data_IF_678260134836
#
_entry.id   IF_678260134836
#
_cell.length_a   1.000
_cell.length_b   1.000
_cell.length_c   1.000
_cell.angle_alpha   90.00
_cell.angle_beta   90.00
_cell.angle_gamma   90.00
#
_symmetry.space_group_name_H-M   'P 1'
#
loop_
_entity.id
_entity.type
_entity.pdbx_description
1 polymer ?
#
# COMPACT_ATOMS: atom_id res chain seq x y z
N UNK A 1 -30.18 -26.64 -5.35
CA UNK A 1 -29.28 -25.88 -6.25
C UNK A 1 -30.40 -24.84 -7.06
N UNK A 2 -30.38 -24.10 -6.61
CA UNK A 2 -31.40 -23.34 -8.01
C UNK A 2 -30.10 -22.07 -8.47
N UNK A 3 -30.67 -21.95 -9.40
CA UNK A 3 -29.88 -21.47 -10.62
C UNK A 3 -29.87 -19.85 -10.26
N UNK A 4 -28.49 -19.69 -10.62
CA UNK A 4 -28.15 -18.07 -10.94
C UNK A 4 -28.31 -18.17 -12.30
N UNK A 5 -28.81 -16.60 -12.48
CA UNK A 5 -29.57 -16.90 -13.63
C UNK A 5 -28.37 -16.04 -14.65
N UNK A 6 -27.64 -16.41 -16.03
CA UNK A 6 -26.42 -16.23 -16.10
C UNK A 6 -26.14 -14.55 -16.07
N UNK A 7 -26.97 -13.40 -16.16
CA UNK A 7 -26.79 -12.37 -15.53
C UNK A 7 -26.10 -11.94 -13.97
N UNK A 8 -26.50 -12.98 -13.20
CA UNK A 8 -25.67 -12.36 -11.83
C UNK A 8 -24.21 -13.21 -11.79
N UNK A 9 -24.47 -14.59 -12.69
CA UNK A 9 -22.70 -15.00 -12.71
C UNK A 9 -21.51 -13.98 -13.27
N UNK A 10 -22.23 -12.83 -14.69
CA UNK A 10 -21.24 -12.39 -15.02
C UNK A 10 -21.02 -11.34 -14.13
N UNK A 11 -21.83 -10.79 -13.48
CA UNK A 11 -21.82 -9.92 -12.46
C UNK A 11 -20.67 -10.46 -11.12
N UNK A 12 -20.88 -11.63 -10.56
CA UNK A 12 -20.10 -11.85 -9.86
C UNK A 12 -18.13 -12.14 -10.48
N UNK A 13 -18.12 -12.14 -11.52
CA UNK A 13 -17.04 -12.30 -12.32
C UNK A 13 -16.25 -11.18 -12.26
N UNK A 14 -16.95 -10.03 -12.54
CA UNK A 14 -16.57 -8.87 -12.60
C UNK A 14 -16.13 -8.36 -11.11
N UNK A 15 -17.12 -8.71 -10.24
CA UNK A 15 -16.95 -8.63 -8.80
C UNK A 15 -16.15 -9.49 -8.26
N UNK A 16 -15.33 -10.24 -8.76
CA UNK A 16 -14.40 -11.09 -8.99
C UNK A 16 -12.84 -10.62 -8.96
N UNK A 17 -12.78 -10.15 -10.13
CA UNK A 17 -11.68 -9.43 -10.88
C UNK A 17 -11.56 -8.23 -9.72
N UNK A 18 -12.72 -7.56 -10.25
CA UNK A 18 -12.38 -6.00 -8.69
C UNK A 18 -11.77 -6.50 -7.77
N UNK A 19 -12.14 -7.33 -6.91
CA UNK A 19 -11.41 -8.36 -6.16
C UNK A 19 -10.08 -8.80 -5.87
N UNK A 20 -9.85 -9.57 -6.88
CA UNK A 20 -8.54 -9.92 -7.06
C UNK A 20 -7.34 -8.74 -7.49
N UNK A 21 -7.93 -7.70 -7.97
CA UNK A 21 -6.59 -6.62 -8.23
C UNK A 21 -7.05 -5.64 -7.24
N UNK A 22 -7.80 -5.85 -5.98
CA UNK A 22 -8.09 -4.96 -4.86
C UNK A 22 -8.03 -3.85 -5.60
N UNK A 23 -9.16 -3.60 -6.35
CA UNK A 23 -9.37 -2.28 -7.04
C UNK A 23 -9.48 -1.32 -6.33
N UNK A 24 -10.55 -1.38 -4.66
CA UNK A 24 -10.51 -0.38 -3.98
C UNK A 24 -9.07 0.80 -3.76
N UNK A 25 -7.92 -0.23 -3.24
CA UNK A 25 -7.29 0.16 -3.11
C UNK A 25 -5.88 1.07 -4.25
N UNK A 26 -6.18 0.27 -5.25
CA UNK A 26 -5.86 0.54 -7.25
C UNK A 26 -6.33 2.46 -7.20
N UNK A 27 -7.63 2.50 -6.11
CA UNK A 27 -8.17 3.79 -6.81
C UNK A 27 -7.86 4.84 -5.93
N UNK A 28 -7.40 4.53 -4.27
CA UNK A 28 -6.89 5.15 -3.67
C UNK A 28 -5.13 5.60 -3.78
N UNK A 29 -4.82 4.88 -4.59
CA UNK A 29 -3.11 4.69 -5.27
C UNK A 29 -3.30 6.05 -6.29
N UNK A 30 -4.27 5.88 -7.14
CA UNK A 30 -4.49 6.81 -8.09
C UNK A 30 -4.69 8.09 -7.54
N UNK A 31 -5.85 8.66 -6.74
CA UNK A 31 -6.08 9.36 -5.85
C UNK A 31 -4.75 10.19 -5.14
N UNK A 32 -3.64 9.28 -4.39
CA UNK A 32 -2.44 9.58 -3.65
C UNK A 32 -1.71 10.27 -4.78
N UNK A 33 -1.44 9.75 -5.57
CA UNK A 33 -0.24 9.89 -6.54
C UNK A 33 -1.12 11.43 -7.28
N UNK A 34 -2.64 11.72 -7.80
CA UNK A 34 -2.91 12.97 -8.18
C UNK A 34 -2.48 13.88 -7.03
N UNK A 35 -2.72 13.77 -5.84
CA UNK A 35 -3.11 14.67 -4.44
C UNK A 35 -1.25 14.80 -4.20
N UNK A 36 -0.16 14.13 -4.28
CA UNK A 36 1.27 14.14 -3.95
C UNK A 36 1.47 14.87 -5.00
N UNK A 37 1.44 14.61 -6.37
CA UNK A 37 1.73 15.41 -7.74
C UNK A 37 1.65 16.34 -7.49
N UNK A 38 0.27 17.20 -7.47
CA UNK A 38 -0.15 18.25 -7.04
C UNK A 38 0.10 19.14 -5.73
N UNK A 39 0.41 18.84 -5.05
CA UNK A 39 0.65 19.96 -3.44
C UNK A 39 1.84 19.27 -2.96
N UNK A 40 2.54 18.23 -3.42
CA UNK A 40 3.72 18.44 -2.47
C UNK A 40 5.16 18.31 -3.89
N UNK A 41 4.83 17.87 -4.86
CA UNK A 41 5.75 17.74 -6.19
C UNK A 41 6.05 19.06 -6.77
N UNK A 42 4.53 19.39 -7.27
CA UNK A 42 4.83 20.81 -8.65
C UNK A 42 3.34 21.35 -8.04
N UNK A 43 3.30 22.41 -6.96
CA UNK A 43 2.39 22.68 -6.68
C UNK A 43 1.76 24.29 -7.56
N UNK A 44 2.48 24.30 -8.68
CA UNK A 44 2.37 25.67 -8.99
C UNK A 44 1.53 25.01 -10.57
N UNK A 45 2.09 23.89 -10.63
CA UNK A 45 1.16 22.91 -11.83
C UNK A 45 -0.69 23.33 -11.69
N UNK A 46 -1.35 23.54 -13.05
CA UNK A 46 -2.90 23.63 -12.57
C UNK A 46 -3.56 22.08 -12.53
N UNK A 47 -4.32 21.78 -12.36
CA UNK A 47 -5.16 20.67 -11.88
C UNK A 47 -5.77 20.15 -13.68
N UNK A 48 -5.83 21.83 -14.75
CA UNK A 48 -6.16 20.76 -15.51
C UNK A 48 -4.89 20.17 -16.92
N UNK A 49 -3.74 20.93 -16.30
CA UNK A 49 -2.17 20.82 -17.52
C UNK A 49 -2.01 19.35 -16.63
N UNK A 50 -1.88 18.86 -15.41
CA UNK A 50 -1.70 17.72 -14.78
C UNK A 50 -2.48 16.47 -15.19
N UNK A 51 -3.78 16.83 -15.35
CA UNK A 51 -4.56 15.55 -15.94
C UNK A 51 -4.34 15.55 -17.49
N UNK A 52 -4.20 16.61 -18.22
CA UNK A 52 -3.41 16.68 -19.45
C UNK A 52 -1.83 16.07 -19.83
N UNK A 53 -1.63 16.26 -18.37
CA UNK A 53 -0.10 15.83 -19.02
C UNK A 53 0.06 13.58 -19.02
N UNK A 54 0.08 13.60 -20.45
CA UNK A 54 0.55 12.30 -21.21
C UNK A 54 1.28 11.47 -20.28
N UNK A 55 2.63 11.49 -19.86
CA UNK A 55 3.67 11.67 -18.92
C UNK A 55 3.03 10.92 -17.57
N UNK A 56 2.90 11.82 -17.01
CA UNK A 56 2.30 11.53 -15.82
C UNK A 56 0.81 10.53 -15.63
N UNK A 57 0.16 10.65 -16.52
CA UNK A 57 -0.88 9.86 -16.94
C UNK A 57 -0.46 8.67 -17.19
N UNK A 58 0.86 8.05 -17.77
CA UNK A 58 1.00 6.85 -18.02
C UNK A 58 2.01 6.32 -16.63
N UNK A 59 2.66 6.90 -16.27
CA UNK A 59 2.89 7.06 -14.55
C UNK A 59 2.09 6.20 -13.90
N UNK A 60 1.20 6.92 -13.74
CA UNK A 60 -0.11 6.31 -12.69
C UNK A 60 -0.37 5.14 -13.50
N UNK A 61 -0.83 5.14 -14.80
CA UNK A 61 -1.32 3.79 -14.75
C UNK A 61 -0.26 2.79 -14.96
N UNK A 62 0.81 2.91 -14.99
CA UNK A 62 1.58 2.23 -15.26
C UNK A 62 1.85 1.29 -13.96
N UNK A 63 2.26 2.07 -12.99
CA UNK A 63 1.68 1.79 -11.06
C UNK A 63 0.59 1.11 -11.13
N UNK A 64 -0.57 1.94 -11.48
CA UNK A 64 -1.78 0.94 -11.31
C UNK A 64 -2.02 -0.36 -11.78
N UNK A 65 -1.12 -0.59 -13.12
CA UNK A 65 -0.77 -1.88 -13.35
C UNK A 65 -0.19 -2.81 -12.65
N UNK A 66 1.31 -2.22 -12.17
CA UNK A 66 2.17 -3.38 -12.00
C UNK A 66 1.82 -3.60 -10.55
N UNK A 67 1.31 -2.62 -9.69
CA UNK A 67 0.34 -2.89 -8.41
C UNK A 67 -0.50 -3.82 -8.45
N UNK A 68 -1.68 -3.84 -9.47
CA UNK A 68 -2.56 -4.82 -9.93
C UNK A 68 -2.56 -5.95 -9.87
N UNK A 69 -1.06 -6.36 -10.70
CA UNK A 69 -0.65 -7.33 -10.83
C UNK A 69 0.22 -8.14 -10.10
N UNK A 70 0.85 -7.07 -9.01
CA UNK A 70 0.92 -7.35 -7.79
C UNK A 70 0.06 -7.80 -6.85
N UNK A 71 -0.89 -7.79 -6.74
CA UNK A 71 -2.09 -8.29 -5.74
C UNK A 71 -2.77 -9.67 -6.16
N UNK A 72 -2.63 -9.48 -7.59
CA UNK A 72 -2.64 -10.84 -8.53
C UNK A 72 -1.84 -12.24 -7.77
N UNK A 73 -0.68 -11.87 -8.03
CA UNK A 73 0.47 -12.54 -7.76
C UNK A 73 0.29 -13.01 -5.95
N UNK A 74 0.17 -12.52 -5.86
CA UNK A 74 0.48 -12.58 -3.95
C UNK A 74 -0.96 -12.68 -3.93
N UNK A 75 -2.21 -12.93 -4.29
CA UNK A 75 -3.61 -13.70 -4.02
C UNK A 75 -2.96 -15.02 -4.59
N UNK A 76 -2.58 -15.57 -5.69
CA UNK A 76 -2.29 -16.91 -6.45
C UNK A 76 -1.82 -17.59 -5.29
N UNK A 77 -0.36 -16.75 -4.64
CA UNK A 77 0.44 -17.63 -3.94
C UNK A 77 -0.18 -17.79 -2.33
N UNK A 78 -1.05 -16.37 -1.65
CA UNK A 78 -1.52 -16.89 -0.22
C UNK A 78 -2.96 -17.91 -0.74
N UNK A 79 -3.72 -18.14 -1.93
CA UNK A 79 -4.74 -18.92 -1.64
C UNK A 79 -5.06 -20.15 -0.62
N UNK A 80 -3.78 -20.30 -0.17
CA UNK A 80 -3.96 -21.88 1.09
C UNK A 80 -4.16 -20.80 2.13
N UNK A 81 -3.28 -20.20 2.20
CA UNK A 81 -3.57 -19.03 3.29
C UNK A 81 -4.97 -18.17 3.84
N UNK A 82 -5.36 -17.84 2.75
CA UNK A 82 -6.72 -17.03 3.03
C UNK A 82 -8.10 -17.75 2.64
N UNK A 83 -7.99 -19.02 2.29
CA UNK A 83 -8.66 -19.97 2.64
C UNK A 83 -9.34 -20.01 4.02
N UNK A 84 -8.13 -19.99 5.09
CA UNK A 84 -8.58 -20.05 6.95
C UNK A 84 -8.87 -18.86 7.80
N UNK A 85 -7.84 -17.66 6.45
CA UNK A 85 -7.95 -16.94 7.42
C UNK A 85 -8.95 -15.61 6.83
N UNK A 86 -9.95 -15.65 5.35
CA UNK A 86 -11.00 -15.31 4.74
C UNK A 86 -11.53 -16.05 3.75
N UNK A 87 -12.07 -16.81 4.42
CA UNK A 87 -13.25 -18.03 3.63
C UNK A 87 -14.26 -17.04 2.43
N UNK A 88 -14.74 -16.24 3.14
CA UNK A 88 -15.44 -15.54 2.02
C UNK A 88 -14.89 -14.79 1.09
N UNK A 89 -14.16 -14.23 1.29
CA UNK A 89 -12.68 -13.62 0.04
C UNK A 89 -12.19 -14.65 -0.52
N UNK A 90 -11.33 -15.62 -0.87
CA UNK A 90 -10.92 -16.78 -0.72
C UNK A 90 -12.45 -17.51 -2.15
N UNK A 91 -13.43 -17.51 -1.39
CA UNK A 91 -14.44 -17.92 -2.62
C UNK A 91 -14.55 -16.85 -3.74
N UNK A 92 -15.08 -15.70 -3.11
CA UNK A 92 -15.32 -14.64 -4.54
C UNK A 92 -14.06 -14.82 -5.45
N UNK A 93 -12.71 -15.21 -5.10
CA UNK A 93 -11.68 -14.55 -5.88
C UNK A 93 -11.39 -16.23 -6.69
N UNK A 94 -11.47 -17.14 -6.13
CA UNK A 94 -11.43 -18.37 -7.06
C UNK A 94 -12.91 -18.31 -8.22
N UNK A 95 -14.07 -17.96 -8.20
CA UNK A 95 -14.80 -17.75 -9.28
C UNK A 95 -14.06 -17.38 -10.61
N UNK A 96 -12.90 -16.69 -10.64
CA UNK A 96 -11.86 -16.52 -11.65
C UNK A 96 -10.69 -17.50 -11.32
N UNK A 97 -10.52 -18.45 -12.96
CA UNK A 97 -9.29 -19.41 -12.69
C UNK A 97 -8.45 -18.64 -12.60
N UNK A 98 -6.91 -19.86 -12.26
CA UNK A 98 -6.24 -19.76 -11.57
C UNK A 98 -5.32 -19.35 -13.19
N UNK A 99 -5.43 -19.52 -14.02
CA UNK A 99 -5.40 -19.80 -15.53
C UNK A 99 -5.50 -18.43 -16.04
N UNK A 100 -6.59 -18.04 -16.31
CA UNK A 100 -6.91 -16.63 -16.34
C UNK A 100 -6.12 -15.38 -15.48
N UNK A 101 -5.80 -15.95 -14.02
CA UNK A 101 -5.48 -14.65 -13.35
C UNK A 101 -4.16 -14.86 -13.53
N UNK A 102 -3.29 -15.79 -13.84
CA UNK A 102 -2.10 -15.34 -14.51
C UNK A 102 -1.57 -14.94 -15.76
N UNK A 103 -2.41 -14.79 -16.55
CA UNK A 103 -2.88 -14.24 -17.92
C UNK A 103 -2.80 -12.65 -17.55
N UNK A 104 -4.23 -12.62 -16.56
CA UNK A 104 -3.91 -11.10 -16.42
C UNK A 104 -2.81 -10.07 -15.59
N UNK A 105 -2.21 -11.09 -15.13
CA UNK A 105 -1.05 -10.85 -14.29
C UNK A 105 0.01 -9.91 -15.15
N UNK A 106 0.51 -11.46 -16.40
CA UNK A 106 1.40 -11.26 -17.16
C UNK A 106 0.93 -10.06 -18.08
N UNK A 107 -0.45 -9.77 -18.87
CA UNK A 107 -0.66 -8.83 -19.39
C UNK A 107 -0.60 -7.45 -18.96
N UNK A 108 -1.25 -7.35 -17.26
CA UNK A 108 -1.17 -6.05 -16.67
C UNK A 108 0.47 -5.41 -16.49
N UNK A 109 1.66 -6.41 -16.20
CA UNK A 109 3.02 -5.84 -16.39
C UNK A 109 3.56 -5.93 -17.58
N UNK A 110 3.19 -6.39 -18.81
CA UNK A 110 3.73 -5.71 -20.21
C UNK A 110 3.02 -4.76 -20.50
N UNK A 111 1.88 -4.15 -20.31
CA UNK A 111 1.14 -3.18 -20.30
C UNK A 111 1.92 -1.90 -19.48
N UNK A 112 2.27 -2.00 -18.11
CA UNK A 112 2.88 -1.24 -17.53
C UNK A 112 4.30 -0.96 -17.89
N UNK A 113 4.85 -2.03 -18.42
CA UNK A 113 6.22 -1.91 -19.68
C UNK A 113 6.25 -0.89 -20.47
N UNK A 114 5.33 -1.14 -21.51
CA UNK A 114 4.78 -0.29 -22.69
C UNK A 114 4.98 1.01 -22.22
N UNK A 115 3.75 1.43 -21.39
CA UNK A 115 3.37 2.91 -20.76
C UNK A 115 4.35 3.37 -20.61
N UNK A 116 5.71 2.95 -19.25
CA UNK A 116 6.54 2.99 -18.97
C UNK A 116 7.54 3.60 -20.03
N UNK A 117 7.78 2.51 -21.50
CA UNK A 117 8.83 2.70 -22.43
C UNK A 117 8.33 3.73 -23.37
N UNK A 118 7.18 4.72 -23.04
CA UNK A 118 6.87 5.91 -23.71
C UNK A 118 7.37 7.08 -23.24
N UNK A 119 7.92 6.81 -21.65
CA UNK A 119 8.10 7.90 -20.73
C UNK A 119 9.77 8.13 -21.17
N UNK A 120 10.42 7.07 -20.74
CA UNK A 120 11.65 6.63 -20.47
C UNK A 120 12.00 6.07 -20.49
N UNK A 121 13.40 5.17 -20.70
CA UNK A 121 14.64 4.24 -20.16
C UNK A 121 14.60 4.20 -18.53
N UNK A 122 14.90 5.18 -18.41
CA UNK A 122 14.46 5.11 -16.26
C UNK A 122 13.35 4.74 -15.87
N UNK A 123 12.34 5.05 -16.88
CA UNK A 123 11.10 4.52 -16.24
C UNK A 123 10.85 3.09 -16.35
N UNK A 124 11.57 2.84 -17.47
CA UNK A 124 11.16 0.87 -17.87
C UNK A 124 12.31 0.39 -16.80
N UNK A 125 13.29 1.07 -16.90
CA UNK A 125 14.36 0.21 -15.43
C UNK A 125 13.46 0.47 -13.93
N UNK A 126 12.80 1.57 -13.62
CA UNK A 126 12.09 2.05 -12.34
C UNK A 126 11.11 0.65 -12.21
N UNK A 127 10.16 0.78 -13.28
CA UNK A 127 8.99 -0.05 -13.39
C UNK A 127 9.27 -1.75 -13.17
N UNK A 128 10.00 -2.07 -14.07
CA UNK A 128 11.07 -3.62 -14.34
C UNK A 128 11.72 -4.02 -12.97
N UNK A 129 12.95 -2.86 -11.80
CA UNK A 129 12.73 -3.42 -10.76
C UNK A 129 11.28 -3.41 -10.15
N UNK A 130 10.48 -2.59 -9.99
CA UNK A 130 9.44 -2.71 -9.40
C UNK A 130 8.78 -4.06 -8.97
N UNK A 131 8.53 -4.45 -10.60
CA UNK A 131 7.41 -5.86 -11.07
C UNK A 131 8.47 -7.06 -10.31
N UNK A 132 9.77 -6.81 -10.95
CA UNK A 132 10.77 -8.21 -10.10
C UNK A 132 10.93 -8.01 -8.60
N UNK A 133 10.50 -6.76 -8.07
CA UNK A 133 10.38 -6.69 -6.43
C UNK A 133 9.20 -7.34 -6.03
N UNK A 134 8.49 -7.11 -6.45
CA UNK A 134 6.68 -7.40 -6.05
C UNK A 134 6.75 -8.72 -6.47
N UNK A 135 7.32 -9.32 -7.36
CA UNK A 135 7.52 -10.74 -7.32
C UNK A 135 8.17 -11.91 -6.91
N UNK A 136 9.08 -11.48 -6.40
CA UNK A 136 10.35 -11.96 -5.77
C UNK A 136 9.61 -11.86 -4.18
N UNK A 137 9.31 -10.91 -3.41
CA UNK A 137 8.27 -10.56 -2.57
C UNK A 137 7.11 -11.59 -2.48
N UNK A 138 6.40 -11.76 -3.82
CA UNK A 138 5.48 -12.43 -3.26
C UNK A 138 5.92 -13.86 -3.68
N UNK A 139 7.10 -14.40 -3.72
CA UNK A 139 7.37 -16.14 -3.56
C UNK A 139 8.12 -16.65 -2.76
N UNK A 140 8.99 -15.27 -2.20
CA UNK A 140 10.17 -15.89 -1.02
C UNK A 140 9.74 -14.89 0.21
N UNK A 141 10.00 -13.34 0.16
CA UNK A 141 10.29 -12.74 1.18
C UNK A 141 8.96 -12.55 1.91
N UNK A 142 7.86 -12.64 1.76
CA UNK A 142 6.67 -12.75 2.13
C UNK A 142 6.33 -14.16 3.53
N UNK A 143 7.20 -14.92 3.21
CA UNK A 143 7.32 -16.18 4.14
C UNK A 143 8.68 -15.55 5.06
N UNK A 144 9.69 -14.63 4.96
CA UNK A 144 10.87 -14.71 5.66
C UNK A 144 10.06 -13.73 7.43
N UNK A 145 10.55 -13.87 8.11
CA UNK A 145 10.33 -12.61 8.97
C UNK A 145 10.31 -11.82 9.04
N UNK A 146 11.09 -10.76 9.89
CA UNK A 146 10.71 -9.31 9.74
C UNK A 146 11.28 -8.97 8.59
N UNK A 147 11.83 -9.16 7.68
CA UNK A 147 11.90 -8.63 6.09
C UNK A 147 11.16 -8.94 5.59
N UNK A 148 9.54 -9.43 6.03
CA UNK A 148 8.83 -9.45 5.00
C UNK A 148 7.94 -8.17 4.93
N UNK A 149 8.00 -7.65 6.19
CA UNK A 149 7.51 -6.42 6.56
C UNK A 149 8.58 -5.31 6.03
N UNK A 150 9.41 -5.05 6.03
CA UNK A 150 10.36 -4.20 5.66
C UNK A 150 9.73 -4.46 4.32
N UNK A 151 10.38 -5.40 3.22
CA UNK A 151 10.68 -5.33 2.18
C UNK A 151 8.57 -5.04 1.42
N UNK A 152 7.89 -5.42 2.09
CA UNK A 152 6.38 -4.88 1.87
C UNK A 152 5.92 -3.15 2.20
N UNK A 153 6.58 -2.70 3.40
CA UNK A 153 6.77 -1.24 3.22
C UNK A 153 7.90 -0.56 2.23
N UNK A 154 8.65 -0.84 1.82
CA UNK A 154 9.86 -0.35 0.47
C UNK A 154 8.79 -0.29 -0.67
N UNK A 155 8.41 -1.76 -0.94
CA UNK A 155 7.35 -1.63 -2.49
C UNK A 155 5.94 -1.17 -2.05
N UNK A 156 5.27 -0.92 -1.08
CA UNK A 156 4.23 0.43 -1.02
C UNK A 156 4.54 1.63 -0.73
N UNK A 157 5.53 2.37 -1.21
CA UNK A 157 6.34 3.30 -0.59
C UNK A 157 6.77 3.88 -2.67
N UNK A 158 7.42 2.69 -3.04
CA UNK A 158 7.71 2.93 -4.55
C UNK A 158 6.81 3.80 -5.56
N UNK A 159 5.54 3.64 -5.20
CA UNK A 159 4.63 4.75 -6.15
C UNK A 159 4.96 5.64 -5.51
N UNK A 160 4.65 6.34 -4.74
CA UNK A 160 5.16 7.99 -4.27
C UNK A 160 7.08 8.18 -4.97
N UNK A 161 7.57 7.39 -4.61
CA UNK A 161 9.00 7.77 -4.88
C UNK A 161 9.24 7.87 -6.81
N UNK A 162 8.13 7.23 -7.41
CA UNK A 162 8.18 7.05 -8.75
C UNK A 162 8.03 8.53 -9.33
N UNK A 163 6.81 9.20 -8.43
CA UNK A 163 6.80 10.75 -8.81
C UNK A 163 7.86 11.67 -8.15
N UNK A 164 8.82 11.03 -7.38
CA UNK A 164 9.95 11.93 -7.57
C UNK A 164 11.10 11.79 -8.25
N UNK A 165 11.43 10.56 -8.66
CA UNK A 165 11.93 10.47 -10.37
C UNK A 165 12.18 11.60 -11.46
N UNK A 166 10.23 11.05 -11.63
CA UNK A 166 9.38 11.66 -12.46
C UNK A 166 9.97 13.43 -12.39
N UNK A 167 9.40 14.18 -11.20
CA UNK A 167 9.54 15.63 -11.26
C UNK A 167 10.89 16.05 -11.01
N UNK A 168 11.69 15.01 -11.13
CA UNK A 168 13.20 15.29 -10.33
C UNK A 168 13.13 16.24 -8.95
N UNK A 169 12.56 15.57 -8.11
CA UNK A 169 12.35 16.86 -6.94
C UNK A 169 13.14 15.48 -5.60
N UNK A 170 13.79 15.90 -5.45
CA UNK A 170 15.09 14.98 -4.47
C UNK A 170 15.32 15.84 -3.04
N UNK A 171 14.15 16.56 -2.63
CA UNK A 171 13.98 17.37 -1.54
C UNK A 171 14.14 16.92 0.14
N UNK A 172 14.82 16.91 0.67
CA UNK A 172 14.65 15.87 2.10
C UNK A 172 13.14 15.98 2.56
N UNK A 173 12.39 17.32 2.15
CA UNK A 173 11.25 17.00 3.06
C UNK A 173 10.23 15.79 2.33
N UNK A 174 10.43 15.64 0.89
CA UNK A 174 10.17 14.31 0.55
C UNK A 174 10.46 12.63 1.00
N UNK A 175 11.80 13.38 1.66
CA UNK A 175 12.38 11.84 2.19
C UNK A 175 11.65 12.16 3.79
N UNK A 176 11.22 12.91 4.28
CA UNK A 176 10.64 13.07 5.70
C UNK A 176 9.32 12.41 5.26
N UNK A 177 8.36 12.79 4.44
CA UNK A 177 7.28 12.12 3.99
C UNK A 177 7.34 10.86 3.76
N UNK A 178 8.23 10.38 2.92
CA UNK A 178 8.31 8.95 2.59
C UNK A 178 9.04 8.06 3.63
N UNK A 179 10.09 8.82 4.40
CA UNK A 179 9.71 7.84 6.05
C UNK A 179 8.55 7.63 6.63
N UNK A 180 8.08 8.71 6.83
CA UNK A 180 6.71 8.77 7.64
C UNK A 180 5.74 7.48 7.01
N UNK A 181 5.75 7.59 5.96
CA UNK A 181 5.09 6.98 5.26
C UNK A 181 4.97 5.04 5.59
N UNK A 182 6.97 5.08 5.17
CA UNK A 182 6.87 3.96 5.71
C UNK A 182 6.66 3.44 6.71
N UNK A 183 7.38 4.00 8.14
CA UNK A 183 7.00 3.77 9.50
C UNK A 183 5.66 3.41 9.64
N UNK A 184 4.51 3.92 8.97
CA UNK A 184 3.23 3.72 9.18
C UNK A 184 2.29 2.35 8.75
N UNK A 185 3.39 2.27 7.06
CA UNK A 185 2.92 1.04 6.25
C UNK A 185 3.41 -0.20 7.19
N UNK A 186 4.92 -0.01 7.98
CA UNK A 186 5.26 -0.70 8.59
C UNK A 186 4.47 -1.14 9.56
N UNK A 187 4.25 -0.46 10.14
CA UNK A 187 3.19 -0.64 11.39
C UNK A 187 2.15 -1.43 11.26
N UNK A 188 1.19 -1.21 10.19
CA UNK A 188 0.20 -1.59 9.75
C UNK A 188 0.44 -3.12 9.52
N UNK A 189 1.17 -3.38 8.67
CA UNK A 189 1.31 -4.63 8.10
C UNK A 189 1.89 -6.07 9.82
N UNK A 190 2.73 -5.19 10.64
CA UNK A 190 3.27 -6.21 11.80
C UNK A 190 1.67 -6.19 12.20
N UNK A 191 0.64 -5.21 12.67
CA UNK A 191 -0.97 -5.50 12.90
C UNK A 191 -1.81 -6.70 12.02
N UNK A 192 -1.22 -6.54 10.63
CA UNK A 192 -1.68 -8.02 9.74
C UNK A 192 -1.22 -8.72 10.25
N UNK A 193 0.19 -8.85 10.85
CA UNK A 193 0.44 -10.35 10.92
C UNK A 193 0.00 -10.98 12.37
N UNK A 194 -0.55 -10.06 13.10
CA UNK A 194 -1.32 -10.20 14.40
C UNK A 194 -2.73 -10.94 13.88
N UNK A 195 -3.45 -10.32 13.02
CA UNK A 195 -4.53 -10.57 12.59
C UNK A 195 -4.79 -11.58 11.96
N UNK A 196 -3.77 -12.22 11.11
CA UNK A 196 -3.59 -13.47 10.21
C UNK A 196 -2.87 -14.68 10.61
N UNK A 197 -2.13 -14.19 12.26
CA UNK A 197 -1.76 -15.27 12.72
C UNK A 197 -1.89 -16.66 12.39
N UNK A 198 -3.17 -16.92 12.50
CA UNK A 198 -4.00 -18.79 12.18
C UNK A 198 -3.71 -19.22 11.10
N UNK A 199 -3.96 -18.17 9.81
CA UNK A 199 -3.20 -18.92 8.58
C UNK A 199 -1.80 -18.82 8.69
N UNK A 200 -1.02 -18.07 9.15
CA UNK A 200 0.07 -18.05 9.02
C UNK A 200 1.33 -19.30 9.90
N UNK A 201 0.57 -19.47 10.71
CA UNK A 201 1.22 -20.96 11.34
C UNK A 201 0.88 -21.98 10.42
N UNK A 202 -0.79 -22.03 10.28
CA UNK A 202 -1.12 -23.58 9.14
C UNK A 202 0.02 -23.42 8.33
N UNK A 203 0.25 -22.26 7.47
CA UNK A 203 0.94 -21.95 6.26
C UNK A 203 2.26 -22.39 6.20
N UNK A 204 3.05 -22.26 7.53
CA UNK A 204 4.49 -22.13 7.89
C UNK A 204 5.13 -20.58 7.41
N UNK A 205 4.48 -19.60 7.45
CA UNK A 205 4.69 -18.49 7.39
C UNK A 205 5.37 -17.83 9.14
N UNK A 206 6.93 -17.46 9.03
CA UNK A 206 7.76 -16.89 9.73
C UNK A 206 7.27 -15.47 9.85
N UNK A 207 6.18 -15.07 10.74
CA UNK A 207 5.52 -13.64 10.66
C UNK A 207 6.17 -13.52 12.15
N UNK A 208 6.48 -12.05 12.42
CA UNK A 208 6.86 -11.84 13.85
C UNK A 208 5.69 -12.61 14.91
N UNK A 209 4.96 -12.82 15.17
CA UNK A 209 3.73 -13.56 16.14
C UNK A 209 4.25 -14.88 15.97
N UNK A 210 4.65 -15.74 14.81
CA UNK A 210 4.51 -16.61 14.39
C UNK A 210 5.87 -17.51 14.84
N UNK A 211 7.08 -16.36 15.44
CA UNK A 211 8.27 -16.95 15.35
C UNK A 211 8.54 -16.54 16.89
N UNK A 212 8.20 -15.38 17.51
CA UNK A 212 8.16 -15.17 18.46
C UNK A 212 7.17 -15.34 20.04
N UNK A 213 6.31 -14.05 19.78
CA UNK A 213 5.08 -14.53 20.74
C UNK A 213 4.17 -13.06 19.93
N UNK A 214 2.90 -12.49 20.31
CA UNK A 214 2.06 -11.56 20.54
C UNK A 214 2.77 -10.34 21.35
N UNK A 215 3.08 -10.73 22.15
CA UNK A 215 3.95 -9.57 23.12
C UNK A 215 5.02 -8.86 22.47
N UNK A 216 5.76 -9.75 22.12
CA UNK A 216 6.87 -9.34 21.56
C UNK A 216 6.74 -8.34 20.21
N UNK A 217 5.82 -8.93 19.39
CA UNK A 217 5.43 -8.74 18.56
C UNK A 217 4.23 -7.32 18.61
N UNK A 218 4.30 -7.42 19.78
CA UNK A 218 3.33 -6.01 20.20
C UNK A 218 4.54 -4.77 20.66
N UNK A 219 5.39 -5.18 21.37
CA UNK A 219 6.75 -4.45 21.95
C UNK A 219 7.12 -3.75 20.55
N UNK A 220 7.56 -4.90 19.55
CA UNK A 220 8.02 -4.19 18.43
C UNK A 220 7.33 -3.32 17.32
N UNK A 221 5.40 -3.25 17.43
CA UNK A 221 4.95 -2.18 17.04
C UNK A 221 5.10 -0.98 17.64
N UNK A 222 5.05 -0.75 18.99
CA UNK A 222 5.27 0.36 20.06
C UNK A 222 6.68 0.99 19.17
N UNK A 223 7.63 0.16 19.35
CA UNK A 223 9.20 0.63 19.08
C UNK A 223 8.89 1.22 17.54
N UNK A 224 8.04 0.62 16.67
CA UNK A 224 7.94 1.36 15.71
C UNK A 224 6.93 2.97 15.57
N UNK A 225 5.98 2.63 16.10
CA UNK A 225 5.29 3.97 16.45
C UNK A 225 6.10 5.34 16.99
N UNK A 226 7.09 4.93 17.88
CA UNK A 226 8.51 5.85 18.61
C UNK A 226 9.18 6.22 17.34
N UNK A 227 9.70 5.21 16.35
CA UNK A 227 10.75 5.76 15.32
C UNK A 227 9.83 6.63 14.06
N UNK A 228 8.34 6.42 14.00
CA UNK A 228 7.31 7.34 13.41
C UNK A 228 7.51 8.59 13.79
N UNK A 229 7.18 8.84 15.00
CA UNK A 229 7.46 9.92 15.61
C UNK A 229 8.68 10.91 15.12
N UNK A 230 10.28 10.66 14.69
CA UNK A 230 11.18 10.86 14.24
C UNK A 230 10.74 11.60 12.86
N UNK A 231 10.45 11.26 11.99
CA UNK A 231 9.83 11.84 10.57
C UNK A 231 8.62 13.10 10.76
N UNK A 232 7.80 12.54 11.78
CA UNK A 232 6.49 13.44 11.86
C UNK A 232 6.78 14.54 12.67
N UNK A 233 8.53 14.60 13.88
CA UNK A 233 8.59 15.85 14.25
C UNK A 233 9.40 16.73 13.16
N UNK A 234 10.36 16.23 12.40
CA UNK A 234 10.85 17.07 11.17
C UNK A 234 9.41 17.47 10.55
N UNK A 235 8.84 16.66 10.00
CA UNK A 235 7.68 17.71 9.04
C UNK A 235 6.68 18.72 9.91
N UNK A 236 6.84 18.44 11.28
CA UNK A 236 6.10 19.52 11.95
C UNK A 236 6.74 21.13 11.85
N UNK A 237 7.98 20.73 11.82
CA UNK A 237 8.92 21.87 11.60
C UNK A 237 9.54 22.62 10.53
N UNK A 238 8.83 21.91 9.25
CA UNK A 238 8.44 22.21 7.83
C UNK A 238 7.15 23.20 7.67
N UNK A 239 7.32 23.98 6.69
CA UNK A 239 6.21 25.20 6.63
C UNK A 239 5.49 24.45 5.64
N UNK A 240 4.51 23.45 6.37
CA UNK A 240 3.51 22.51 5.35
C UNK A 240 2.25 23.77 5.13
N UNK A 241 2.12 24.65 6.31
CA UNK A 241 0.67 25.52 6.21
C UNK A 241 -0.06 24.60 7.27
N UNK A 242 -1.15 24.53 6.95
CA UNK A 242 -2.82 23.66 7.60
C UNK A 242 -2.13 22.60 7.93
N UNK A 243 -1.45 21.60 6.98
CA UNK A 243 -0.76 20.30 6.94
C UNK A 243 -0.22 19.79 8.26
N UNK A 244 0.20 20.77 8.93
CA UNK A 244 0.94 20.76 9.93
C UNK A 244 0.39 19.89 11.40
N UNK A 245 -0.89 21.09 11.34
CA UNK A 245 -1.89 19.63 12.09
C UNK A 245 -2.24 18.43 11.92
N UNK A 246 -2.03 18.11 10.88
CA UNK A 246 -2.38 16.42 10.87
C UNK A 246 -1.17 15.55 11.32
N UNK A 247 0.25 16.12 11.14
CA UNK A 247 1.38 15.68 12.15
C UNK A 247 0.92 15.82 13.44
N UNK A 248 0.70 16.95 13.90
CA UNK A 248 0.47 17.19 15.38
C UNK A 248 -0.66 15.94 15.72
N UNK A 249 -1.39 16.09 15.30
CA UNK A 249 -2.89 15.15 15.83
C UNK A 249 -1.92 13.43 15.41
N UNK A 250 -1.17 13.67 14.96
CA UNK A 250 -0.66 12.15 14.11
C UNK A 250 0.08 11.31 15.83
N UNK A 251 0.72 12.22 16.48
CA UNK A 251 1.45 12.05 17.94
C UNK A 251 -0.25 11.56 18.56
N UNK A 252 -1.17 12.14 19.25
CA UNK A 252 -1.68 11.27 20.34
C UNK A 252 -2.92 10.73 19.45
N UNK A 253 -2.83 10.64 18.23
CA UNK A 253 -3.60 9.26 18.18
C UNK A 253 -2.96 8.06 17.39
N UNK A 254 -1.41 8.07 17.55
CA UNK A 254 -0.74 6.84 17.19
C UNK A 254 -0.40 6.44 18.58
N UNK A 255 -0.16 6.96 19.88
CA UNK A 255 -0.37 6.75 21.13
C UNK A 255 -1.57 6.01 21.95
N UNK A 256 -2.72 6.19 21.09
CA UNK A 256 -3.86 5.75 21.58
C UNK A 256 -4.01 4.52 20.99
N UNK A 257 -3.70 4.30 19.81
CA UNK A 257 -3.58 3.12 18.79
C UNK A 257 -3.01 2.23 19.66
N UNK A 258 -1.21 2.75 20.44
CA UNK A 258 -0.51 1.68 20.81
C UNK A 258 -1.30 1.25 22.38
N UNK A 259 -1.91 2.49 22.90
CA UNK A 259 -2.90 1.84 24.27
C UNK A 259 -4.22 0.67 23.85
N UNK A 260 -4.64 0.84 22.56
CA UNK A 260 -5.91 -0.13 22.43
C UNK A 260 -5.22 -1.35 22.53
N UNK A 261 -4.06 -1.73 21.60
CA UNK A 261 -3.29 -2.43 20.89
C UNK A 261 -2.66 -3.20 22.67
N UNK A 262 -2.62 -2.82 23.41
CA UNK A 262 -2.07 -3.01 24.62
C UNK A 262 -3.05 -3.43 25.40
N UNK A 263 -4.27 -3.28 25.52
CA UNK A 263 -5.47 -3.16 26.70
C UNK A 263 -6.08 -4.17 25.84
N UNK A 264 -6.05 -5.01 24.78
CA UNK A 264 -6.69 -5.97 24.35
C UNK A 264 -6.12 -7.19 23.20
N UNK A 265 -6.20 -8.27 23.51
CA UNK A 265 -5.67 -9.59 22.95
C UNK A 265 -6.61 -10.44 22.19
N UNK A 266 -7.49 -9.71 20.98
CA UNK A 266 -9.08 -10.69 20.75
C UNK A 266 -8.02 -10.25 18.83
N UNK A 267 -8.56 -10.82 18.12
CA UNK A 267 -8.19 -10.37 16.55
C UNK A 267 -9.26 -9.34 15.59
N UNK A 268 -10.20 -9.25 16.70
CA UNK A 268 -11.35 -7.98 16.20
C UNK A 268 -10.93 -6.93 16.26
N UNK A 269 -10.05 -6.72 17.45
CA UNK A 269 -8.99 -5.56 17.70
C UNK A 269 -7.94 -5.33 16.64
N UNK A 270 -7.46 -6.04 16.31
CA UNK A 270 -6.71 -6.43 15.39
C UNK A 270 -6.70 -5.75 13.64
N UNK A 271 -7.59 -5.91 13.26
CA UNK A 271 -9.12 -5.86 12.07
C UNK A 271 -8.88 -4.21 12.55
N UNK A 272 -9.48 -3.81 13.75
CA UNK A 272 -10.37 -2.56 13.79
C UNK A 272 -8.75 -1.78 13.94
N UNK A 273 -7.66 -2.29 14.66
CA UNK A 273 -6.33 -0.90 14.44
C UNK A 273 -5.97 -1.45 13.45
N UNK A 274 -5.91 -2.27 12.19
CA UNK A 274 -5.10 -2.46 10.81
C UNK A 274 -6.26 -1.45 10.06
N UNK A 275 -7.65 -1.30 10.49
CA UNK A 275 -8.41 -0.47 9.74
C UNK A 275 -8.53 1.43 9.89
N UNK A 276 -7.75 1.33 11.82
CA UNK A 276 -7.90 2.58 11.64
C UNK A 276 -6.33 3.05 11.10
N UNK A 277 -5.25 2.33 11.07
CA UNK A 277 -4.23 2.92 10.48
C UNK A 277 -4.21 3.40 9.14
N UNK A 278 -5.08 2.30 8.40
CA UNK A 278 -5.65 2.87 6.85
C UNK A 278 -6.58 3.97 6.42
N UNK A 279 -7.48 4.42 7.63
CA UNK A 279 -7.85 5.68 7.59
C UNK A 279 -7.17 6.70 7.62
N UNK A 280 -5.92 6.32 8.36
CA UNK A 280 -5.41 7.46 8.88
C UNK A 280 -4.25 7.94 7.93
N UNK A 281 -3.95 6.75 6.85
CA UNK A 281 -3.15 7.14 5.85
C UNK A 281 -3.49 7.51 4.94
N UNK A 282 -5.20 7.44 4.59
CA UNK A 282 -5.88 8.07 3.51
C UNK A 282 -6.05 9.69 4.10
N UNK A 283 -6.04 10.19 5.46
CA UNK A 283 -6.27 10.99 6.03
C UNK A 283 -4.92 12.00 5.35
N UNK A 284 -3.61 11.46 5.77
CA UNK A 284 -2.90 12.35 5.43
C UNK A 284 -2.57 12.40 4.15
N UNK A 285 -2.96 11.37 2.44
CA UNK A 285 -3.02 11.86 1.61
C UNK A 285 -4.47 12.81 1.38
N UNK A 286 -5.24 13.08 1.71
CA UNK A 286 -6.07 14.13 1.73
C UNK A 286 -6.04 15.24 1.93
N UNK A 287 -5.25 15.39 3.22
CA UNK A 287 -4.18 16.50 4.19
C UNK A 287 -3.07 17.19 2.93
N UNK A 288 -2.76 16.77 2.21
CA UNK A 288 -2.06 17.24 1.12
C UNK A 288 -2.39 18.50 0.73
N UNK A 289 -3.55 18.58 0.48
CA UNK A 289 -4.71 19.69 0.20
C UNK A 289 -4.32 20.75 0.77
N UNK A 290 -4.10 20.70 1.93
CA UNK A 290 -4.09 21.61 2.82
C UNK A 290 -2.44 22.48 3.12
N UNK A 291 -1.59 21.96 2.48
CA UNK A 291 -0.15 22.56 2.03
C UNK A 291 -0.33 23.72 1.70
N UNK A 292 0.61 24.99 1.90
CA UNK A 292 0.69 26.22 1.74
C UNK A 292 1.44 26.28 0.12
N UNK A 293 1.16 27.12 -0.65
CA UNK A 293 1.91 27.43 -2.11
C UNK A 293 2.69 27.99 -1.86
N UNK A 294 3.16 28.46 -0.30
CA UNK A 294 4.61 29.14 -0.37
C UNK A 294 5.61 28.14 0.18
N UNK A 295 5.53 27.25 0.10
CA UNK A 295 6.38 25.77 0.22
C UNK A 295 7.30 25.36 -0.79
N UNK A 296 7.54 25.64 -1.84
CA UNK A 296 8.37 25.92 -3.02
C UNK A 296 9.24 27.12 -3.78
N UNK A 297 9.36 28.21 -2.83
CA UNK A 297 10.05 29.25 -3.23
C UNK A 297 11.61 28.63 -2.12
#
# INVERSE_FOLDING_TARGET
>A
MNVFKLNDFKIYQLLSFFSIIRGYNIIVLILAQYMTAKYIFNPIQSWKSLFFDKNFLFIVLATAFSTSAGYIINNFFDSPKDKINRPKKFFIENLVSQKNQLFLYIFLNVFSIILASQISFNAIIFFSIYILGIFIYSISIKRLFWLSNIFSSILMIMPFLALSVYFKTFDYVIFYFAAYLFFLIFSRDIIKDLESFKGDWVSRYRTLPVVYSNYITKFIFSLIIILTFIPTYLLIFEDLGLMNYYFIFSIPYLIIVVLILWSYNKSKIYLIIHNLLKVWILLGVLSTYLISINFVE
#
